data_IF_183751273823
#
_entry.id   IF_183751273823
#
_cell.length_a   1.000
_cell.length_b   1.000
_cell.length_c   1.000
_cell.angle_alpha   90.00
_cell.angle_beta   90.00
_cell.angle_gamma   90.00
#
_symmetry.space_group_name_H-M   'P 1'
#
loop_
_entity.id
_entity.type
_entity.pdbx_description
1 polymer ?
#
# COMPACT_ATOMS: atom_id res chain seq x y z
N UNK A 1 26.42 32.38 -14.45
CA UNK A 1 26.58 31.24 -15.29
C UNK A 1 25.26 30.04 -14.64
N UNK A 2 23.77 30.55 -15.32
CA UNK A 2 23.06 29.44 -14.90
C UNK A 2 23.29 27.72 -16.05
N UNK A 3 23.60 27.04 -14.86
CA UNK A 3 23.83 25.47 -16.06
C UNK A 3 22.53 25.16 -15.86
N UNK A 4 22.34 24.96 -17.43
CA UNK A 4 20.93 24.37 -18.10
C UNK A 4 21.06 22.75 -17.32
N UNK A 5 20.07 22.54 -16.19
CA UNK A 5 19.42 20.87 -16.09
C UNK A 5 19.55 20.29 -17.48
N UNK A 6 20.34 19.63 -17.61
CA UNK A 6 20.02 18.63 -18.81
C UNK A 6 19.39 17.74 -18.02
N UNK A 7 18.33 17.08 -18.74
CA UNK A 7 17.13 16.42 -18.53
C UNK A 7 17.87 15.29 -17.88
N UNK A 8 17.83 15.39 -16.16
CA UNK A 8 18.34 14.07 -15.49
C UNK A 8 17.37 12.77 -15.24
N UNK A 9 16.57 12.60 -16.82
CA UNK A 9 15.75 11.26 -17.17
C UNK A 9 16.19 10.86 -18.26
N UNK A 10 16.63 9.48 -18.08
CA UNK A 10 17.40 8.49 -19.28
C UNK A 10 16.28 7.45 -18.95
N UNK A 11 16.02 6.46 -19.74
CA UNK A 11 15.61 4.92 -20.03
C UNK A 11 15.66 4.33 -18.62
N UNK A 12 15.96 4.61 -17.35
CA UNK A 12 16.42 3.82 -16.16
C UNK A 12 15.62 4.65 -15.66
N UNK A 13 15.51 5.58 -15.92
CA UNK A 13 14.55 6.68 -14.65
C UNK A 13 12.95 6.08 -14.20
N UNK A 14 12.40 6.12 -13.24
CA UNK A 14 11.56 6.01 -13.13
C UNK A 14 10.58 7.11 -12.10
N UNK A 15 8.92 7.27 -12.51
CA UNK A 15 8.84 8.02 -11.26
C UNK A 15 7.84 7.35 -10.17
N UNK A 16 8.13 7.51 -8.86
CA UNK A 16 7.49 6.60 -7.35
C UNK A 16 6.07 7.19 -7.01
N UNK A 17 5.29 6.79 -7.24
CA UNK A 17 4.56 7.97 -6.15
C UNK A 17 4.60 6.34 -4.78
N UNK A 18 4.20 7.15 -3.88
CA UNK A 18 4.56 6.96 -2.09
C UNK A 18 2.67 6.87 -1.35
N UNK A 19 1.86 6.99 -2.22
CA UNK A 19 0.54 7.17 -1.29
C UNK A 19 -0.20 5.87 -2.61
N UNK A 20 -1.62 5.99 -2.38
CA UNK A 20 -2.66 5.04 -2.85
C UNK A 20 -2.80 5.55 -4.45
N UNK A 21 -3.10 6.91 -4.54
CA UNK A 21 -2.90 7.92 -5.61
C UNK A 21 -2.26 8.06 -6.11
N UNK A 22 -1.17 8.60 -5.48
CA UNK A 22 -0.07 8.91 -6.43
C UNK A 22 1.26 7.99 -6.92
N UNK A 23 0.99 6.91 -6.52
CA UNK A 23 1.21 5.28 -6.77
C UNK A 23 1.06 5.20 -8.37
N UNK A 24 -0.27 5.11 -8.46
CA UNK A 24 -1.22 5.32 -9.66
C UNK A 24 -0.78 6.23 -10.80
N UNK A 25 -1.01 7.58 -10.33
CA UNK A 25 -0.34 8.38 -11.24
C UNK A 25 1.19 8.13 -11.48
N UNK A 26 2.06 7.63 -11.05
CA UNK A 26 3.14 7.66 -10.92
C UNK A 26 3.52 6.52 -11.94
N UNK A 27 2.42 5.42 -11.97
CA UNK A 27 2.80 4.11 -12.84
C UNK A 27 2.44 5.00 -14.18
N UNK A 28 0.66 5.47 -14.36
CA UNK A 28 0.88 6.09 -15.88
C UNK A 28 1.06 6.54 -16.33
N UNK A 29 2.56 7.82 -15.75
CA UNK A 29 3.56 8.51 -15.89
C UNK A 29 4.96 7.81 -16.66
N UNK A 30 4.76 7.01 -15.65
CA UNK A 30 5.79 5.95 -16.04
C UNK A 30 5.70 5.28 -17.72
N UNK A 31 4.87 4.50 -17.67
CA UNK A 31 4.31 3.98 -18.88
C UNK A 31 4.16 4.80 -19.79
N UNK A 32 3.66 6.24 -20.18
CA UNK A 32 3.43 6.93 -20.99
C UNK A 32 4.67 7.25 -21.22
N UNK A 33 5.49 7.67 -20.98
CA UNK A 33 7.17 8.13 -20.96
C UNK A 33 7.94 6.92 -21.21
N UNK A 34 7.68 5.66 -21.24
CA UNK A 34 8.21 4.69 -21.50
C UNK A 34 9.53 4.34 -20.74
N UNK A 35 9.73 4.83 -19.45
CA UNK A 35 10.21 4.79 -18.36
C UNK A 35 10.66 3.58 -18.18
N UNK A 36 11.93 2.83 -17.59
CA UNK A 36 12.10 1.41 -16.87
C UNK A 36 11.46 0.50 -17.65
N UNK A 37 11.63 0.15 -19.06
CA UNK A 37 11.58 -0.83 -19.94
C UNK A 37 10.16 -2.03 -19.72
N UNK A 38 8.99 -1.02 -19.35
CA UNK A 38 8.30 -2.51 -19.01
C UNK A 38 8.41 -3.29 -17.38
N UNK A 39 9.31 -3.13 -16.60
CA UNK A 39 9.52 -4.01 -15.42
C UNK A 39 8.06 -3.18 -14.27
N UNK A 40 7.95 -2.57 -14.75
CA UNK A 40 7.24 -1.81 -13.40
C UNK A 40 5.56 -2.68 -13.36
N UNK A 41 5.26 -2.22 -12.25
CA UNK A 41 3.74 -2.40 -11.77
C UNK A 41 2.93 -1.72 -12.82
N UNK A 42 1.86 -3.06 -12.77
CA UNK A 42 0.79 -2.32 -13.84
C UNK A 42 -0.23 -1.52 -13.25
N UNK A 43 -1.11 -0.49 -14.06
CA UNK A 43 -2.19 -0.14 -13.42
C UNK A 43 -3.31 -0.75 -12.47
N UNK A 44 -3.39 -2.13 -13.19
CA UNK A 44 -4.42 -3.14 -13.69
C UNK A 44 -3.73 -3.94 -11.90
N UNK A 45 -2.34 -4.27 -11.75
CA UNK A 45 -1.84 -4.89 -10.15
C UNK A 45 -1.98 -4.05 -9.29
N UNK A 46 -2.04 -2.56 -9.60
CA UNK A 46 -1.92 -1.99 -8.52
C UNK A 46 -3.79 -1.83 -7.72
N UNK A 47 -4.47 -1.57 -8.92
CA UNK A 47 -6.07 -1.67 -8.73
C UNK A 47 -6.26 -2.94 -7.87
N UNK A 48 -5.73 -4.45 -8.63
CA UNK A 48 -6.02 -5.32 -7.72
C UNK A 48 -5.77 -5.49 -6.24
N UNK A 49 -4.61 -4.99 -6.14
CA UNK A 49 -3.76 -5.23 -4.72
C UNK A 49 -4.82 -4.10 -3.85
N UNK A 50 -5.41 -2.67 -4.30
CA UNK A 50 -6.20 -1.85 -3.61
C UNK A 50 -7.70 -2.06 -3.18
N UNK A 51 -8.00 -2.94 -4.25
CA UNK A 51 -9.45 -3.17 -4.08
C UNK A 51 -9.30 -4.98 -3.25
N UNK A 52 -9.72 -4.54 -2.36
CA UNK A 52 -9.81 -5.55 -1.56
C UNK A 52 -10.66 -6.88 -1.98
N UNK A 53 -11.91 -6.78 -2.96
CA UNK A 53 -12.66 -8.04 -3.23
C UNK A 53 -12.04 -8.12 -4.77
N UNK A 54 -11.22 -7.03 -5.05
CA UNK A 54 -10.93 -8.00 -6.51
C UNK A 54 -9.54 -9.10 -6.32
N UNK A 55 -8.86 -8.41 -5.16
CA UNK A 55 -7.65 -8.99 -4.37
C UNK A 55 -7.99 -10.18 -4.05
N UNK A 56 -9.42 -10.47 -2.91
CA UNK A 56 -9.49 -11.85 -2.91
C UNK A 56 -10.11 -12.78 -3.97
N UNK A 57 -10.30 -12.46 -4.86
CA UNK A 57 -11.18 -13.08 -6.39
C UNK A 57 -10.00 -13.54 -6.67
N UNK A 58 -8.81 -12.99 -7.17
CA UNK A 58 -7.33 -13.18 -8.06
C UNK A 58 -6.65 -14.15 -6.56
N UNK A 59 -7.04 -14.26 -4.87
CA UNK A 59 -6.16 -15.38 -4.63
C UNK A 59 -7.51 -16.86 -4.63
N UNK A 60 -7.09 -17.65 -4.91
CA UNK A 60 -8.19 -18.88 -5.21
C UNK A 60 -8.90 -18.70 -3.63
N UNK A 61 -10.05 -19.41 -4.27
CA UNK A 61 -11.05 -19.33 -2.87
C UNK A 61 -10.87 -20.46 -2.18
N UNK A 62 -9.96 -21.86 -2.20
CA UNK A 62 -9.57 -22.38 -1.79
C UNK A 62 -7.97 -22.26 -0.95
N UNK A 63 -7.56 -21.51 -0.99
CA UNK A 63 -6.35 -20.81 -0.45
C UNK A 63 -6.35 -20.40 0.98
N UNK A 64 -5.78 -20.68 1.61
CA UNK A 64 -5.15 -20.59 3.09
C UNK A 64 -5.29 -18.73 3.32
N UNK A 65 -4.22 -18.47 2.53
CA UNK A 65 -4.66 -16.53 2.63
C UNK A 65 -5.83 -16.09 2.51
N UNK A 66 -7.27 -17.02 1.96
CA UNK A 66 -8.11 -16.14 1.86
C UNK A 66 -9.29 -16.69 3.62
N UNK A 67 -9.05 -15.49 4.53
CA UNK A 67 -10.06 -15.47 5.25
C UNK A 67 -11.86 -15.65 4.62
N UNK A 68 -12.70 -16.13 5.61
CA UNK A 68 -13.89 -15.98 5.41
C UNK A 68 -14.34 -14.62 5.12
N UNK A 69 -15.10 -14.02 3.80
CA UNK A 69 -15.57 -12.43 3.83
C UNK A 69 -17.02 -12.87 2.90
N UNK A 70 -17.59 -11.83 3.12
CA UNK A 70 -19.00 -11.44 1.85
C UNK A 70 -18.25 -9.80 1.84
N UNK A 71 -19.64 -9.88 0.43
CA UNK A 71 -19.74 -8.42 0.09
C UNK A 71 -20.91 -8.33 0.98
N UNK A 72 -21.03 -7.27 0.92
CA UNK A 72 -22.68 -6.66 1.72
C UNK A 72 -22.97 -5.06 1.45
N UNK A 73 -23.97 -5.07 0.56
CA UNK A 73 -24.36 -3.16 0.54
C UNK A 73 -25.27 -2.98 1.47
N UNK A 74 -24.05 -1.66 2.23
CA UNK A 74 -24.03 -1.40 3.27
C UNK A 74 -24.85 -0.19 3.40
N UNK A 75 -26.31 -0.02 2.98
CA UNK A 75 -27.45 1.29 2.71
C UNK A 75 -27.39 2.05 4.31
N UNK A 76 -27.76 3.45 4.00
CA UNK A 76 -28.12 3.38 5.87
C UNK A 76 -29.18 3.03 6.33
N UNK A 77 -30.33 2.63 5.70
CA UNK A 77 -31.54 1.90 6.01
C UNK A 77 -31.18 0.44 6.13
N UNK A 78 -30.32 -0.31 5.37
CA UNK A 78 -30.19 -1.93 5.92
C UNK A 78 -29.56 -2.38 7.34
N UNK A 79 -30.12 -2.22 8.55
CA UNK A 79 -29.45 -2.36 9.35
C UNK A 79 -29.57 -4.41 9.10
N UNK A 80 -30.42 -4.53 8.82
CA UNK A 80 -30.97 -6.06 8.97
C UNK A 80 -30.25 -7.31 8.85
N UNK A 81 -29.56 -6.72 7.00
CA UNK A 81 -28.12 -7.71 6.79
C UNK A 81 -26.80 -7.77 7.88
N UNK A 82 -26.61 -6.77 8.62
CA UNK A 82 -25.48 -7.25 9.04
C UNK A 82 -26.02 -7.49 10.92
N UNK A 83 -26.89 -7.48 10.70
CA UNK A 83 -27.59 -8.46 11.93
C UNK A 83 -27.77 -9.85 12.16
N UNK A 84 -28.11 -10.09 10.62
CA UNK A 84 -28.28 -11.27 10.24
C UNK A 84 -26.59 -11.66 9.99
N UNK A 85 -25.82 -11.39 9.94
CA UNK A 85 -24.47 -11.76 9.43
C UNK A 85 -23.64 -12.18 11.21
N UNK A 86 -24.14 -11.00 12.03
CA UNK A 86 -23.83 -10.84 13.12
C UNK A 86 -23.83 -12.27 13.83
N UNK A 87 -25.32 -12.86 13.75
CA UNK A 87 -25.73 -14.19 14.24
C UNK A 87 -24.97 -15.06 13.84
N UNK A 88 -24.43 -15.14 13.00
CA UNK A 88 -23.43 -16.27 12.35
C UNK A 88 -22.48 -16.32 12.42
N UNK A 89 -21.55 -15.36 13.13
CA UNK A 89 -19.82 -15.34 13.59
C UNK A 89 -20.25 -14.95 15.15
N UNK A 90 -19.61 -16.21 16.06
CA UNK A 90 -19.71 -15.80 17.33
C UNK A 90 -18.63 -14.91 17.60
N UNK A 91 -17.26 -14.76 17.49
CA UNK A 91 -16.52 -13.27 17.40
C UNK A 91 -16.65 -12.26 17.08
N UNK A 92 -17.60 -12.55 16.76
CA UNK A 92 -18.27 -10.49 15.89
C UNK A 92 -17.70 -10.27 14.29
N UNK A 93 -17.73 -9.60 14.00
CA UNK A 93 -17.64 -9.04 12.56
C UNK A 93 -17.01 -7.62 12.71
N UNK A 94 -16.22 -7.67 11.75
CA UNK A 94 -15.24 -6.29 10.77
C UNK A 94 -16.22 -5.95 9.49
N UNK A 95 -16.58 -4.98 9.65
CA UNK A 95 -16.77 -4.09 8.27
C UNK A 95 -16.08 -2.85 7.91
N UNK A 96 -15.64 -3.10 6.37
CA UNK A 96 -14.64 -2.07 6.24
C UNK A 96 -15.16 -1.95 4.55
N UNK A 97 -14.68 -0.72 4.55
CA UNK A 97 -14.94 -0.33 2.98
C UNK A 97 -14.15 -1.27 1.45
N UNK A 98 -14.60 -1.40 0.65
CA UNK A 98 -14.17 -2.47 -0.39
C UNK A 98 -12.39 -1.84 -0.92
N UNK A 99 -12.37 -0.05 -1.08
CA UNK A 99 -11.53 0.10 -1.53
C UNK A 99 -11.19 1.05 -0.46
N UNK A 100 -9.97 1.78 -0.27
CA UNK A 100 -9.18 2.81 0.10
C UNK A 100 -8.33 2.82 1.43
N UNK A 101 -7.56 3.25 1.80
CA UNK A 101 -6.22 2.90 2.91
C UNK A 101 -6.51 3.58 4.51
N UNK A 102 -5.68 2.51 5.17
CA UNK A 102 -5.80 2.91 6.70
C UNK A 102 -7.30 2.61 7.30
N UNK A 103 -7.03 2.36 8.20
CA UNK A 103 -8.38 2.24 9.30
C UNK A 103 -9.50 2.68 9.27
N UNK A 104 -10.02 4.18 8.35
CA UNK A 104 -10.70 4.62 7.84
C UNK A 104 -12.09 3.75 8.00
N UNK A 105 -13.07 3.93 8.36
CA UNK A 105 -14.65 4.03 8.71
C UNK A 105 -14.44 1.60 8.71
N UNK A 106 -13.58 1.27 9.10
CA UNK A 106 -13.43 0.03 9.95
C UNK A 106 -14.38 0.27 10.82
N UNK A 107 -15.46 -0.84 11.49
CA UNK A 107 -16.28 -0.80 12.57
C UNK A 107 -16.10 -2.16 12.56
N UNK A 108 -15.64 -2.74 13.72
CA UNK A 108 -15.52 -3.55 14.30
C UNK A 108 -16.86 -3.75 15.66
N UNK A 109 -17.31 -5.18 15.57
CA UNK A 109 -18.87 -4.89 15.86
C UNK A 109 -18.43 -6.05 16.85
N UNK A 110 -18.05 -5.92 18.15
CA UNK A 110 -17.40 -6.95 19.05
C UNK A 110 -17.74 -6.43 20.21
N UNK A 111 -18.12 -5.30 20.97
CA UNK A 111 -17.89 -4.36 22.21
C UNK A 111 -16.89 -5.10 23.25
N UNK A 112 -15.91 -4.01 23.93
CA UNK A 112 -15.37 -4.09 25.16
C UNK A 112 -14.14 -5.14 24.66
N UNK A 113 -13.05 -4.73 24.62
CA UNK A 113 -11.81 -3.59 24.47
C UNK A 113 -10.92 -3.42 23.83
N UNK A 114 -10.76 -2.14 23.35
CA UNK A 114 -9.38 -1.53 22.44
C UNK A 114 -8.16 -1.99 23.07
N UNK A 115 -7.89 -3.41 23.05
CA UNK A 115 -6.27 -3.41 23.02
C UNK A 115 -5.38 -2.52 22.27
N UNK A 116 -4.85 -1.34 22.51
CA UNK A 116 -3.49 -1.10 21.90
C UNK A 116 -2.51 -1.54 22.12
N UNK A 117 -2.82 -2.65 21.07
CA UNK A 117 -1.27 -3.29 20.72
C UNK A 117 -0.10 -2.37 20.20
N UNK A 118 0.98 -1.87 20.66
CA UNK A 118 1.82 -1.54 20.65
C UNK A 118 2.57 -2.07 19.24
N UNK A 119 2.85 -2.03 17.81
CA UNK A 119 3.14 -2.11 16.42
C UNK A 119 4.83 -2.14 16.67
N UNK A 120 5.48 -3.22 17.75
CA UNK A 120 7.12 -3.10 17.61
C UNK A 120 7.44 -3.43 16.48
N UNK A 121 8.51 -3.21 15.36
CA UNK A 121 9.41 -3.41 14.99
C UNK A 121 10.78 -3.24 14.93
N UNK A 122 11.54 -4.21 14.50
CA UNK A 122 10.55 -5.49 13.59
C UNK A 122 9.67 -6.27 14.55
N UNK A 123 9.07 -7.21 13.91
CA UNK A 123 7.86 -8.04 14.80
C UNK A 123 8.85 -8.99 15.51
N UNK A 124 9.00 -9.22 16.56
CA UNK A 124 9.31 -10.31 17.65
C UNK A 124 7.91 -12.19 17.33
N UNK A 125 8.79 -12.60 16.21
CA UNK A 125 8.13 -13.72 15.33
C UNK A 125 9.46 -14.69 15.27
N UNK A 126 9.09 -16.02 15.36
CA UNK A 126 10.04 -17.19 14.90
C UNK A 126 10.31 -17.00 13.59
N UNK A 127 11.44 -17.67 13.74
CA UNK A 127 11.89 -17.76 12.22
C UNK A 127 11.02 -18.81 10.92
N UNK A 128 9.95 -19.71 11.28
CA UNK A 128 9.07 -20.35 10.48
C UNK A 128 8.11 -19.71 10.13
N UNK A 129 7.24 -18.73 11.25
CA UNK A 129 6.68 -17.77 10.83
C UNK A 129 7.06 -16.19 10.02
N UNK A 130 7.81 -16.50 10.20
CA UNK A 130 8.44 -15.32 9.13
C UNK A 130 8.23 -15.72 7.73
N UNK A 131 8.99 -16.66 7.82
CA UNK A 131 9.16 -17.26 6.47
C UNK A 131 8.12 -17.75 5.88
N UNK A 132 6.73 -18.47 6.69
CA UNK A 132 5.58 -18.52 6.25
C UNK A 132 4.59 -17.05 5.75
N UNK A 133 5.00 -16.02 6.29
CA UNK A 133 4.52 -14.78 6.05
C UNK A 133 4.65 -14.31 4.91
N UNK A 134 6.32 -14.40 4.44
CA UNK A 134 7.12 -14.02 2.98
C UNK A 134 6.76 -15.16 2.29
N UNK A 135 6.45 -15.62 2.10
CA UNK A 135 5.76 -17.01 0.87
C UNK A 135 4.45 -16.36 1.01
N UNK A 136 3.55 -15.88 1.85
CA UNK A 136 2.24 -15.23 1.54
C UNK A 136 2.71 -14.19 0.89
N UNK A 137 3.42 -13.38 1.41
CA UNK A 137 3.33 -12.23 0.23
C UNK A 137 3.63 -12.42 -0.97
N UNK A 138 4.79 -13.37 -1.15
CA UNK A 138 4.86 -13.73 -2.45
C UNK A 138 3.96 -14.47 -3.21
N UNK A 139 3.18 -14.64 -2.87
CA UNK A 139 1.59 -15.49 -3.21
C UNK A 139 0.99 -14.06 -3.99
N UNK A 140 0.78 -13.23 -3.02
CA UNK A 140 -0.26 -12.62 -2.99
C UNK A 140 0.61 -11.27 -4.20
N UNK A 141 1.51 -10.94 -4.19
CA UNK A 141 2.29 -10.42 -5.34
C UNK A 141 2.06 -11.03 -6.82
N UNK A 142 2.55 -12.28 -6.48
CA UNK A 142 2.54 -13.04 -7.71
C UNK A 142 1.07 -12.90 -8.17
N UNK A 143 0.44 -13.56 -7.32
CA UNK A 143 -1.71 -13.15 -8.13
C UNK A 143 -2.05 -11.83 -8.05
N UNK A 144 -1.51 -10.63 -7.79
CA UNK A 144 -1.93 -9.07 -8.56
C UNK A 144 -1.27 -9.24 -9.86
N UNK A 145 -0.11 -9.90 -9.81
CA UNK A 145 0.88 -9.21 -11.24
C UNK A 145 1.79 -7.88 -10.65
N UNK A 146 2.06 -8.20 -9.28
CA UNK A 146 2.88 -7.11 -8.97
C UNK A 146 4.46 -7.79 -8.82
N UNK A 147 4.96 -6.70 -9.84
CA UNK A 147 6.71 -7.63 -10.40
C UNK A 147 7.87 -6.45 -9.69
N UNK A 148 7.29 -5.37 -9.25
CA UNK A 148 8.60 -4.26 -9.07
C UNK A 148 7.52 -2.97 -8.13
N UNK A 149 8.64 -2.64 -7.53
CA UNK A 149 8.15 -1.35 -6.90
C UNK A 149 8.16 -1.94 -4.90
N UNK A 150 7.75 -0.57 -4.47
CA UNK A 150 7.26 -0.75 -2.83
C UNK A 150 5.99 -1.22 -2.39
N UNK A 151 5.42 -2.25 -1.44
CA UNK A 151 4.50 -2.81 -1.39
C UNK A 151 4.23 -2.71 0.28
N UNK A 152 3.06 -2.81 0.62
CA UNK A 152 2.53 -3.17 2.22
C UNK A 152 1.64 -4.39 2.27
N UNK A 153 1.52 -5.04 3.30
CA UNK A 153 0.87 -6.07 2.94
C UNK A 153 0.48 -6.79 4.56
N UNK A 154 -0.76 -6.39 4.89
CA UNK A 154 -0.99 -6.89 6.24
C UNK A 154 -1.78 -8.23 6.27
N UNK A 155 -1.08 -9.33 7.55
CA UNK A 155 -1.62 -10.66 7.83
C UNK A 155 -1.85 -10.71 9.07
N UNK A 156 -3.38 -11.42 9.30
CA UNK A 156 -3.16 -11.93 10.58
C UNK A 156 -2.58 -13.41 11.06
N UNK A 157 -2.04 -13.73 11.88
CA UNK A 157 -1.48 -15.28 11.82
C UNK A 157 -2.64 -15.84 12.43
N UNK A 158 -3.45 -17.00 12.08
CA UNK A 158 -4.25 -18.02 12.38
C UNK A 158 -3.48 -19.04 12.86
N UNK A 159 -3.00 -19.07 14.35
CA UNK A 159 -1.63 -20.47 14.92
C UNK A 159 -1.30 -20.61 13.43
N UNK A 160 -0.58 -21.00 12.84
CA UNK A 160 0.65 -21.49 11.83
C UNK A 160 -0.03 -20.51 10.23
N UNK A 161 -1.03 -20.03 10.25
CA UNK A 161 -1.52 -20.22 8.84
C UNK A 161 -2.11 -18.55 9.15
N UNK A 162 -1.36 -18.07 7.90
CA UNK A 162 -1.37 -16.30 7.54
C UNK A 162 -2.93 -16.38 6.70
N UNK A 163 -3.42 -15.48 7.21
CA UNK A 163 -4.27 -14.68 6.44
C UNK A 163 -4.51 -13.51 6.04
N UNK A 164 -4.48 -12.82 4.33
CA UNK A 164 -4.46 -11.73 4.38
C UNK A 164 -5.60 -11.09 4.62
N UNK A 165 -5.04 -9.70 5.26
CA UNK A 165 -5.76 -8.49 5.43
C UNK A 165 -6.38 -7.82 4.30
N UNK A 166 -4.80 -7.06 4.02
CA UNK A 166 -5.01 -6.15 2.96
C UNK A 166 -3.38 -5.96 2.31
N UNK A 167 -3.22 -5.67 1.24
CA UNK A 167 -2.47 -5.47 0.32
C UNK A 167 -2.49 -4.20 -0.34
N UNK A 168 -1.34 -3.43 -0.79
CA UNK A 168 -1.66 -2.23 -1.57
C UNK A 168 0.00 -2.08 -1.89
N UNK A 169 0.01 -1.64 -3.09
CA UNK A 169 1.49 -1.48 -4.33
C UNK A 169 2.32 0.24 -3.74
N UNK A 170 2.11 0.47 -2.18
CA UNK A 170 3.03 1.34 -2.19
C UNK A 170 3.72 1.00 -0.38
N UNK A 171 4.31 2.10 0.33
CA UNK A 171 5.29 2.08 1.35
C UNK A 171 4.20 1.96 2.20
N UNK A 172 4.23 1.07 3.73
CA UNK A 172 3.56 1.63 4.81
C UNK A 172 3.97 2.79 5.69
N UNK A 173 3.21 3.74 6.19
CA UNK A 173 3.35 4.66 6.56
C UNK A 173 4.44 4.79 7.91
N UNK A 174 4.47 3.84 8.17
CA UNK A 174 5.82 3.19 8.97
C UNK A 174 6.83 2.59 8.63
N UNK A 175 6.90 2.13 7.70
CA UNK A 175 8.19 1.31 6.64
C UNK A 175 8.88 2.65 5.70
N UNK A 176 8.32 3.37 6.01
CA UNK A 176 9.07 4.91 4.73
C UNK A 176 10.34 5.13 5.53
N UNK A 177 10.47 5.51 6.32
CA UNK A 177 11.38 6.42 7.11
C UNK A 177 12.89 5.64 7.07
N UNK A 178 12.03 4.21 7.69
CA UNK A 178 13.88 3.26 7.74
C UNK A 178 14.67 3.16 6.42
N UNK A 179 13.11 2.64 5.33
CA UNK A 179 13.40 2.36 4.08
C UNK A 179 14.36 3.70 3.73
N UNK A 180 13.99 4.89 3.75
CA UNK A 180 14.50 5.91 2.62
C UNK A 180 15.91 6.49 3.14
N UNK A 181 15.61 6.17 5.08
CA UNK A 181 17.35 6.80 5.93
C UNK A 181 18.30 5.45 5.03
N UNK A 182 17.75 3.82 5.16
CA UNK A 182 18.75 2.94 4.52
C UNK A 182 19.15 2.91 3.04
N UNK A 183 18.16 3.78 2.04
CA UNK A 183 18.81 3.88 0.92
C UNK A 183 19.66 4.97 1.16
N UNK A 184 19.57 6.22 1.48
CA UNK A 184 20.42 7.38 1.45
C UNK A 184 21.47 7.06 1.88
N UNK A 185 22.04 6.16 3.37
CA UNK A 185 23.01 6.37 4.27
C UNK A 185 23.33 5.06 3.69
N UNK A 186 23.11 4.00 2.65
CA UNK A 186 23.25 2.50 2.58
C UNK A 186 23.90 2.00 3.75
N UNK A 187 23.39 2.18 4.65
CA UNK A 187 23.23 1.32 6.36
C UNK A 187 21.84 1.07 6.55
N UNK A 188 21.53 0.18 7.44
CA UNK A 188 20.50 -0.07 8.03
C UNK A 188 20.87 1.44 9.30
N UNK A 189 20.06 2.06 9.60
CA UNK A 189 19.88 2.28 11.29
C UNK A 189 20.56 1.68 12.15
N UNK A 190 21.15 2.05 12.94
CA UNK A 190 21.97 1.15 14.34
C UNK A 190 20.76 1.50 14.74
N UNK A 191 20.49 -0.11 15.17
CA UNK A 191 19.50 -0.96 15.93
C UNK A 191 19.90 -0.44 17.80
N UNK A 192 19.98 0.86 17.85
CA UNK A 192 20.46 0.80 19.22
C UNK A 192 19.24 0.27 20.02
N UNK A 193 19.30 -1.29 20.42
CA UNK A 193 18.19 -1.45 21.76
C UNK A 193 18.61 -0.71 23.15
N UNK A 194 17.81 0.14 23.10
CA UNK A 194 17.98 0.91 25.00
C UNK A 194 16.55 0.98 24.81
N UNK A 195 16.30 -0.26 26.02
CA UNK A 195 15.23 -0.58 26.46
C UNK A 195 14.32 -2.15 25.96
N UNK A 196 13.39 -2.34 26.66
CA UNK A 196 12.72 -3.38 26.55
C UNK A 196 11.78 -3.50 25.09
N UNK A 197 11.37 -2.39 24.37
CA UNK A 197 10.47 -1.80 23.26
C UNK A 197 11.61 -1.33 22.47
N UNK A 198 11.61 -1.47 21.17
CA UNK A 198 12.12 -0.70 19.61
C UNK A 198 10.18 0.29 19.36
N UNK A 199 10.49 1.38 19.51
CA UNK A 199 9.11 2.42 18.85
C UNK A 199 10.43 3.58 17.73
N UNK A 200 9.54 3.20 16.69
CA UNK A 200 10.18 3.98 15.56
C UNK A 200 9.45 5.51 16.15
N UNK A 201 10.46 6.29 16.08
CA UNK A 201 9.11 8.26 16.85
C UNK A 201 9.74 8.67 15.30
N UNK A 202 8.28 8.86 14.96
CA UNK A 202 7.69 9.23 13.76
C UNK A 202 7.69 11.30 13.99
N UNK A 203 8.58 11.97 12.94
CA UNK A 203 8.57 13.10 12.70
C UNK A 203 6.74 13.50 12.66
N UNK A 204 6.19 14.20 13.54
CA UNK A 204 4.95 14.77 13.51
C UNK A 204 4.79 15.75 12.40
N UNK A 205 4.57 15.04 11.10
CA UNK A 205 4.30 15.61 9.94
C UNK A 205 2.94 16.06 9.78
N UNK A 206 1.58 16.58 10.73
CA UNK A 206 0.65 16.88 10.88
C UNK A 206 1.16 19.15 10.75
N UNK A 207 2.18 19.39 10.97
CA UNK A 207 2.52 20.49 10.81
C UNK A 207 2.97 20.54 9.30
N UNK A 208 3.25 19.42 8.78
CA UNK A 208 2.93 19.95 6.98
C UNK A 208 1.78 19.96 6.73
N UNK A 209 1.04 21.34 6.40
CA UNK A 209 0.22 21.51 5.81
C UNK A 209 -0.41 21.55 4.36
N UNK A 210 0.39 20.43 3.80
CA UNK A 210 -0.36 20.24 2.34
C UNK A 210 -1.40 19.01 1.99
N UNK A 211 -2.28 19.22 2.00
CA UNK A 211 -3.33 18.11 1.94
C UNK A 211 -2.86 17.49 0.50
N UNK A 212 -3.30 16.34 0.64
CA UNK A 212 -3.14 15.19 -0.80
C UNK A 212 -4.10 16.07 -2.13
N UNK A 213 -4.96 17.01 -1.64
CA UNK A 213 -4.96 17.68 -2.66
C UNK A 213 -4.71 18.96 -3.46
N UNK A 214 -3.47 19.38 -2.93
CA UNK A 214 -2.41 20.37 -3.23
C UNK A 214 -1.59 19.53 -3.94
N UNK A 215 -0.73 18.21 -3.25
CA UNK A 215 -0.11 17.86 -4.17
C UNK A 215 -0.82 17.29 -5.43
N UNK A 216 -2.13 16.75 -5.34
CA UNK A 216 -2.34 16.50 -6.79
C UNK A 216 -2.58 17.78 -8.11
N UNK A 217 -2.74 18.91 -7.42
CA UNK A 217 -2.61 20.22 -8.44
C UNK A 217 -1.33 20.47 -8.68
N UNK A 218 -0.28 20.66 -7.68
CA UNK A 218 1.04 20.34 -8.29
C UNK A 218 1.90 19.24 -8.83
N UNK A 219 1.41 18.48 -9.00
CA UNK A 219 1.73 17.24 -10.04
C UNK A 219 0.77 17.09 -11.12
N UNK A 220 -0.26 17.65 -11.09
CA UNK A 220 -0.97 17.60 -12.26
C UNK A 220 -0.24 19.15 -13.15
N UNK A 221 -0.37 19.93 -12.39
CA UNK A 221 0.53 21.35 -13.02
C UNK A 221 1.70 20.98 -13.83
N UNK A 222 2.75 20.12 -12.99
CA UNK A 222 3.79 19.54 -13.46
C UNK A 222 4.26 18.67 -14.89
N UNK A 223 2.74 17.53 -15.03
CA UNK A 223 2.34 16.89 -15.68
C UNK A 223 2.12 17.67 -17.48
N UNK A 224 1.72 18.36 -16.69
CA UNK A 224 0.77 19.39 -18.01
C UNK A 224 2.02 19.97 -18.70
N UNK A 225 2.89 20.24 -18.37
CA UNK A 225 3.98 21.03 -18.61
C UNK A 225 5.05 20.18 -19.24
N UNK A 226 5.38 18.98 -18.56
CA UNK A 226 6.18 18.17 -19.53
C UNK A 226 5.56 17.40 -20.40
N UNK A 227 4.19 17.35 -20.69
CA UNK A 227 3.39 16.80 -21.67
C UNK A 227 3.62 17.76 -23.01
N UNK A 228 3.15 19.22 -22.17
CA UNK A 228 3.63 19.94 -23.71
C UNK A 228 4.97 20.12 -24.12
N UNK A 229 5.80 20.26 -23.48
CA UNK A 229 6.67 20.10 -23.52
C UNK A 229 7.26 19.40 -24.62
N UNK A 230 7.07 18.02 -24.08
CA UNK A 230 7.55 16.53 -25.12
C UNK A 230 6.54 16.56 -26.41
N UNK A 231 5.75 17.39 -26.51
CA UNK A 231 4.64 17.89 -27.71
C UNK A 231 5.16 18.43 -28.59
N UNK A 232 6.33 19.75 -27.99
CA UNK A 232 6.65 20.57 -28.66
C UNK A 232 8.11 20.39 -29.54
N UNK A 233 8.18 19.02 -28.34
CA UNK A 233 10.14 18.65 -29.05
C UNK A 233 9.84 17.52 -29.96
N UNK A 234 8.11 17.22 -30.29
CA UNK A 234 8.04 16.45 -31.37
C UNK A 234 8.00 14.96 -31.00
N UNK A 235 8.22 14.33 -29.75
CA UNK A 235 9.10 13.36 -28.98
C UNK A 235 7.30 12.37 -28.07
N UNK A 236 5.94 13.29 -28.85
CA UNK A 236 4.64 12.49 -28.85
C UNK A 236 4.27 13.32 -30.49
N UNK A 237 3.34 12.62 -30.70
CA UNK A 237 2.11 12.98 -32.22
C UNK A 237 1.19 13.06 -31.57
N UNK A 238 0.74 14.09 -31.68
CA UNK A 238 -1.10 14.85 -31.16
C UNK A 238 -1.95 13.54 -31.19
#
# INVERSE_FOLDING_TARGET
MARALEPIVDECSMCLGLGDTTSQVATLVTNALGLAEGMLRTLRSLEIMRDKHRLRNAISSGSSLNGLYSLVDVTPHDDGRLVELRRQVAEGLVVKPLSGSGSTNVHSITKKSQLRRLKLQPARIGDQDRDRLFDAARTVLAVAGYRFGLSHIEFILEGETPRLIEAHGRVGATAFEVLFRTYLDRRLPPLNQRGEHAAVVFPDLRSWADSEEKWLNVAGDAISEAVRSLVQQGALTS
#
